data_IF_762012389960
#
_entry.id   IF_762012389960
#
_cell.length_a   1.000
_cell.length_b   1.000
_cell.length_c   1.000
_cell.angle_alpha   90.00
_cell.angle_beta   90.00
_cell.angle_gamma   90.00
#
_symmetry.space_group_name_H-M   'P 1'
#
loop_
_entity.id
_entity.type
_entity.pdbx_description
1 polymer ?
#
# COMPACT_ATOMS: atom_id res chain seq x y z
N UNK A 1 22.84 7.24 6.17
CA UNK A 1 21.88 5.84 6.19
C UNK A 1 22.50 4.75 5.21
N UNK A 2 22.01 3.46 5.33
CA UNK A 2 22.57 2.55 4.58
C UNK A 2 21.54 3.11 3.26
N UNK A 3 21.83 2.68 1.65
CA UNK A 3 21.44 2.99 0.64
C UNK A 3 20.62 1.75 0.06
N UNK A 4 19.23 1.52 0.14
CA UNK A 4 19.21 0.53 -0.28
C UNK A 4 19.16 0.53 -2.02
N UNK A 5 19.16 -0.70 -2.88
CA UNK A 5 18.56 -0.17 -4.34
C UNK A 5 17.06 -0.57 -4.20
N UNK A 6 16.81 0.09 -4.90
CA UNK A 6 15.05 0.38 -5.31
C UNK A 6 14.80 0.22 -6.64
N UNK A 7 14.34 -1.09 -7.06
CA UNK A 7 13.40 -0.71 -8.47
C UNK A 7 11.76 -1.15 -8.54
N UNK A 8 11.35 -0.15 -9.24
CA UNK A 8 9.83 0.21 -9.46
C UNK A 8 9.23 -0.63 -10.18
N UNK A 9 7.99 -1.23 -10.35
CA UNK A 9 7.33 -2.00 -11.70
C UNK A 9 6.05 -0.95 -11.27
N UNK A 10 5.95 -0.46 -12.47
CA UNK A 10 4.64 0.37 -12.65
C UNK A 10 3.22 -0.48 -13.24
N UNK A 11 2.12 -0.46 -12.76
CA UNK A 11 0.69 -0.79 -13.27
C UNK A 11 0.13 0.25 -13.68
N UNK A 12 0.01 0.42 -15.52
CA UNK A 12 -0.75 1.07 -15.77
C UNK A 12 -2.11 1.51 -15.60
N UNK A 13 -2.64 -0.30 -15.29
CA UNK A 13 -3.99 -0.27 -14.78
C UNK A 13 -4.64 0.51 -13.76
N UNK A 14 -3.83 0.61 -12.92
CA UNK A 14 -4.65 0.67 -11.33
C UNK A 14 -3.57 1.67 -10.84
N UNK A 15 -2.57 2.29 -11.75
CA UNK A 15 -1.48 3.27 -11.50
C UNK A 15 -0.82 3.24 -9.90
N UNK A 16 -0.38 1.86 -9.70
CA UNK A 16 0.13 1.23 -8.61
C UNK A 16 1.97 1.35 -8.67
N UNK A 17 2.84 1.79 -8.05
CA UNK A 17 4.10 1.29 -7.76
C UNK A 17 3.80 -0.19 -7.02
N UNK A 18 4.71 -1.40 -7.56
CA UNK A 18 5.62 -2.19 -6.36
C UNK A 18 6.47 -2.01 -7.03
N UNK A 19 7.01 -2.16 -5.49
CA UNK A 19 8.91 -2.28 -5.28
C UNK A 19 9.84 -3.68 -4.95
N UNK A 20 10.72 -3.35 -5.64
CA UNK A 20 11.80 -4.73 -4.58
C UNK A 20 13.09 -3.76 -4.19
N UNK A 21 12.91 -3.94 -2.99
CA UNK A 21 13.85 -2.91 -2.14
C UNK A 21 14.84 -3.96 -1.39
N UNK A 22 16.48 -3.81 -1.97
CA UNK A 22 17.58 -5.14 -1.94
C UNK A 22 18.82 -4.68 -0.92
N UNK A 23 19.04 -5.49 -0.32
CA UNK A 23 20.18 -5.20 0.15
C UNK A 23 21.31 -6.15 -0.58
N UNK A 24 22.01 -4.99 -1.49
CA UNK A 24 23.56 -5.56 -2.35
C UNK A 24 24.17 -6.20 -1.85
N UNK A 25 24.78 -6.21 -0.01
CA UNK A 25 25.89 -7.29 0.44
C UNK A 25 25.16 -8.53 0.87
N UNK A 26 23.73 -8.70 1.26
CA UNK A 26 23.31 -9.77 1.55
C UNK A 26 22.55 -10.77 0.59
N UNK A 27 22.64 -10.19 -0.60
CA UNK A 27 21.50 -9.72 -1.08
C UNK A 27 19.89 -10.66 -1.14
N UNK A 28 19.53 -10.04 0.10
CA UNK A 28 18.31 -10.23 0.96
C UNK A 28 17.58 -8.93 0.54
N UNK A 29 16.01 -9.02 -0.07
CA UNK A 29 14.96 -8.26 -0.32
C UNK A 29 13.80 -7.82 0.06
N UNK A 30 12.72 -6.90 0.17
CA UNK A 30 11.66 -6.54 0.29
C UNK A 30 10.76 -7.00 -1.11
N UNK A 31 9.36 -7.04 -1.18
CA UNK A 31 8.61 -6.76 -1.97
C UNK A 31 7.44 -5.44 -1.35
N UNK A 32 6.80 -4.74 -1.78
CA UNK A 32 6.08 -3.90 -1.75
C UNK A 32 5.24 -3.67 -2.24
N UNK A 33 3.94 -3.67 -1.70
CA UNK A 33 2.60 -3.12 -2.80
C UNK A 33 2.34 -4.17 -3.85
N UNK A 34 2.67 -5.31 -3.96
CA UNK A 34 2.70 -5.56 -5.15
C UNK A 34 1.26 -6.22 -6.14
N UNK A 35 1.53 -6.01 -7.39
CA UNK A 35 -0.10 -6.17 -7.80
C UNK A 35 -0.12 -7.52 -8.97
N UNK A 36 -1.85 -8.05 -8.16
CA UNK A 36 -2.07 -9.09 -9.27
C UNK A 36 -2.89 -8.28 -9.98
N UNK A 37 -3.24 -8.74 -11.29
CA UNK A 37 -4.10 -8.19 -12.18
C UNK A 37 -5.52 -8.68 -12.57
N UNK A 38 -5.92 -7.91 -12.33
CA UNK A 38 -7.63 -8.62 -12.12
C UNK A 38 -8.83 -7.78 -13.42
N UNK A 39 -9.12 -8.32 -14.19
CA UNK A 39 -9.93 -7.60 -14.97
C UNK A 39 -11.85 -7.89 -14.42
N UNK A 40 -11.95 -6.74 -13.67
CA UNK A 40 -13.55 -6.77 -13.35
C UNK A 40 -14.62 -7.11 -14.10
N UNK A 41 -14.52 -6.82 -15.43
CA UNK A 41 -15.62 -7.56 -16.42
C UNK A 41 -15.90 -9.15 -16.46
N UNK A 42 -15.01 -9.39 -16.37
CA UNK A 42 -14.52 -11.03 -16.57
C UNK A 42 -14.53 -12.01 -14.84
N UNK A 43 -13.91 -10.74 -14.21
CA UNK A 43 -13.75 -11.95 -12.82
C UNK A 43 -12.74 -12.52 -13.14
N UNK A 44 -11.52 -12.01 -13.91
CA UNK A 44 -10.54 -13.07 -13.85
C UNK A 44 -9.11 -12.21 -13.37
N UNK A 45 -8.23 -13.36 -13.09
CA UNK A 45 -6.62 -12.82 -12.60
C UNK A 45 -5.62 -13.35 -13.42
N UNK A 46 -4.53 -12.17 -13.64
CA UNK A 46 -3.34 -12.66 -14.55
C UNK A 46 -2.45 -12.58 -13.94
N UNK A 47 -1.23 -13.11 -13.68
CA UNK A 47 0.00 -12.68 -12.85
C UNK A 47 0.83 -11.70 -13.50
N UNK A 48 0.80 -11.19 -14.66
CA UNK A 48 2.05 -10.48 -15.87
C UNK A 48 2.78 -9.52 -14.81
N UNK A 49 1.94 -8.77 -14.00
CA UNK A 49 2.57 -8.07 -12.84
C UNK A 49 3.71 -8.69 -11.82
N UNK A 50 2.96 -9.49 -11.16
CA UNK A 50 4.19 -10.09 -10.43
C UNK A 50 4.49 -10.84 -11.01
N UNK A 51 5.07 -11.41 -12.39
CA UNK A 51 5.81 -12.34 -13.30
C UNK A 51 6.89 -11.44 -13.21
N UNK A 52 6.69 -10.06 -13.69
CA UNK A 52 8.10 -9.53 -13.87
C UNK A 52 8.81 -9.15 -13.11
N UNK A 53 8.04 -8.79 -11.07
CA UNK A 53 8.85 -9.39 -10.07
C UNK A 53 9.72 -10.15 -10.01
N UNK A 54 8.91 -11.58 -10.18
CA UNK A 54 9.68 -12.40 -9.78
C UNK A 54 10.80 -12.39 -10.39
N UNK A 55 10.69 -12.71 -12.08
CA UNK A 55 11.51 -12.47 -13.06
C UNK A 55 12.91 -11.40 -12.58
N UNK A 56 12.75 -10.09 -12.05
CA UNK A 56 13.86 -9.46 -11.78
C UNK A 56 14.24 -10.14 -10.64
N UNK A 57 14.04 -10.55 -9.58
CA UNK A 57 14.32 -11.06 -8.56
C UNK A 57 15.22 -11.76 -8.78
N UNK A 58 14.91 -12.76 -9.16
CA UNK A 58 15.76 -14.47 -9.84
C UNK A 58 16.98 -14.32 -10.81
N UNK A 59 17.00 -13.44 -11.94
CA UNK A 59 17.43 -11.98 -12.77
C UNK A 59 18.77 -11.92 -11.54
N UNK A 60 18.12 -10.84 -10.49
CA UNK A 60 19.39 -10.55 -9.72
C UNK A 60 20.00 -11.62 -8.49
N UNK A 61 19.60 -12.92 -8.74
CA UNK A 61 19.71 -13.97 -7.38
C UNK A 61 19.51 -12.80 -6.04
N UNK A 62 18.75 -12.36 -5.85
CA UNK A 62 18.05 -12.16 -4.55
C UNK A 62 16.93 -12.89 -3.78
N UNK A 63 16.95 -12.94 -2.16
CA UNK A 63 15.99 -13.79 -1.48
C UNK A 63 15.13 -12.67 -1.02
N UNK A 64 13.78 -13.38 -1.27
CA UNK A 64 12.53 -12.94 -0.50
C UNK A 64 12.81 -12.87 1.21
N UNK A 65 12.86 -11.83 1.88
CA UNK A 65 12.47 -11.67 3.36
C UNK A 65 11.03 -11.75 3.71
N UNK A 66 11.25 -10.33 2.95
CA UNK A 66 9.31 -9.31 3.27
C UNK A 66 8.34 -9.40 2.02
N UNK A 67 7.51 -9.38 2.22
CA UNK A 67 6.61 -9.13 1.31
C UNK A 67 5.70 -8.23 2.28
N UNK A 68 5.82 -7.09 1.76
CA UNK A 68 5.21 -5.57 2.27
C UNK A 68 4.01 -5.27 1.80
N UNK A 69 3.27 -5.00 2.71
CA UNK A 69 1.45 -4.20 2.19
C UNK A 69 1.79 -2.66 3.41
N UNK A 70 2.03 -1.87 2.89
CA UNK A 70 1.48 -0.23 3.14
C UNK A 70 0.18 -0.23 3.70
N UNK A 71 -0.67 -1.11 3.51
CA UNK A 71 -1.97 -0.84 3.92
C UNK A 71 -3.01 -1.87 2.77
N UNK A 72 -4.10 -2.12 3.43
CA UNK A 72 -5.28 -2.56 2.71
C UNK A 72 -5.96 -1.96 1.48
N UNK A 73 -5.17 -1.88 0.27
CA UNK A 73 -5.58 -1.35 -1.29
C UNK A 73 -6.68 -1.46 -1.28
N UNK A 74 -7.28 -0.08 -1.93
CA UNK A 74 -8.91 -0.19 -2.88
C UNK A 74 -8.83 -0.62 -4.49
N UNK A 75 -7.86 -0.59 -4.73
CA UNK A 75 -7.24 0.14 -6.21
C UNK A 75 -6.71 -1.31 -7.04
N UNK A 76 -6.34 -2.12 -6.37
CA UNK A 76 -5.60 -3.15 -7.17
C UNK A 76 -6.21 -4.51 -6.07
N UNK A 77 -5.74 -5.78 -6.51
CA UNK A 77 -5.20 -6.99 -5.77
C UNK A 77 -3.73 -6.93 -5.65
N UNK A 78 -3.77 -7.42 -3.90
CA UNK A 78 -2.30 -8.10 -3.90
C UNK A 78 -2.23 -8.93 -4.29
N UNK A 79 -0.65 -9.52 -5.20
CA UNK A 79 0.24 -10.29 -5.61
C UNK A 79 0.40 -11.07 -4.40
N UNK A 80 0.74 -11.04 -3.00
CA UNK A 80 1.49 -11.68 -2.09
C UNK A 80 1.41 -13.08 -1.77
N UNK A 81 0.35 -13.78 -1.65
CA UNK A 81 0.53 -14.97 -1.86
C UNK A 81 1.04 -16.15 -3.09
N UNK A 82 0.86 -15.05 -4.40
CA UNK A 82 1.26 -15.50 -5.45
C UNK A 82 2.55 -15.37 -5.28
N UNK A 83 3.56 -14.55 -5.18
CA UNK A 83 4.80 -14.13 -4.80
C UNK A 83 5.55 -14.75 -4.14
N UNK A 84 4.81 -15.42 -2.70
CA UNK A 84 5.29 -16.13 -1.47
C UNK A 84 5.53 -17.56 -2.27
N UNK A 85 4.07 -17.72 -2.85
CA UNK A 85 4.56 -19.18 -3.57
C UNK A 85 5.73 -19.77 -4.41
N UNK A 86 6.22 -18.35 -5.28
CA UNK A 86 6.92 -18.33 -6.49
C UNK A 86 8.95 -18.40 -5.78
N UNK A 87 9.00 -17.35 -4.92
CA UNK A 87 9.52 -16.84 -4.46
C UNK A 87 9.83 -16.84 -2.57
N UNK A 88 8.94 -17.38 -1.85
CA UNK A 88 9.21 -17.56 -0.47
C UNK A 88 9.01 -16.11 0.12
N UNK A 89 9.65 -15.76 1.64
CA UNK A 89 9.25 -14.67 2.12
C UNK A 89 7.83 -14.54 3.53
N UNK A 90 8.06 -13.43 3.68
CA UNK A 90 7.18 -13.31 4.86
C UNK A 90 6.06 -12.25 4.32
N UNK A 91 4.88 -12.64 4.35
CA UNK A 91 3.55 -11.49 4.03
C UNK A 91 3.56 -10.94 5.50
N UNK A 92 3.85 -9.48 5.32
CA UNK A 92 3.48 -8.81 6.70
C UNK A 92 2.40 -7.14 6.18
N UNK A 93 1.75 -6.99 7.40
CA UNK A 93 1.10 -5.95 7.27
C UNK A 93 1.13 -5.33 8.75
N UNK A 94 0.54 -4.17 9.25
CA UNK A 94 0.45 -3.26 10.32
C UNK A 94 -0.68 -4.59 11.29
N UNK A 95 -0.31 -4.70 12.88
CA UNK A 95 -1.26 -5.10 13.70
C UNK A 95 -2.88 -4.51 13.13
N UNK A 96 -2.68 -3.01 13.02
CA UNK A 96 -4.06 -2.62 13.00
C UNK A 96 -4.88 -3.20 11.95
N UNK A 97 -4.66 -3.97 11.00
CA UNK A 97 -5.43 -4.86 10.04
C UNK A 97 -6.83 -5.21 10.67
N UNK A 98 -6.65 -5.38 11.35
CA UNK A 98 -7.60 -5.76 12.30
C UNK A 98 -9.06 -5.26 12.57
N UNK A 99 -8.87 -3.94 12.51
CA UNK A 99 -9.64 -2.82 12.68
C UNK A 99 -10.45 -2.99 10.93
N UNK A 100 -9.69 -2.96 10.10
CA UNK A 100 -10.19 -2.89 8.76
C UNK A 100 -10.72 -4.57 8.28
N UNK A 101 -10.15 -5.32 8.71
CA UNK A 101 -10.78 -6.97 8.45
C UNK A 101 -12.42 -6.71 9.73
N UNK A 102 -12.50 -6.11 10.70
CA UNK A 102 -13.57 -6.09 11.58
C UNK A 102 -14.89 -5.18 10.59
N UNK A 103 -14.09 -3.86 10.22
CA UNK A 103 -15.10 -3.36 9.38
C UNK A 103 -15.69 -4.00 8.36
N UNK A 104 -14.88 -3.93 7.29
CA UNK A 104 -15.22 -4.94 6.17
C UNK A 104 -16.27 -6.08 5.94
N UNK A 105 -15.95 -6.87 6.71
CA UNK A 105 -16.27 -7.86 7.42
C UNK A 105 -17.87 -7.82 7.67
N UNK A 106 -18.35 -6.48 8.46
CA UNK A 106 -19.53 -6.47 8.64
C UNK A 106 -20.23 -6.20 6.94
N UNK A 107 -19.28 -5.01 6.39
CA UNK A 107 -19.64 -5.33 4.99
C UNK A 107 -20.28 -6.05 3.87
N UNK A 108 -19.38 -6.86 3.62
CA UNK A 108 -19.50 -7.94 2.74
C UNK A 108 -19.69 -9.43 3.89
N UNK A 109 -20.62 -9.17 4.80
CA UNK A 109 -20.91 -10.43 5.63
C UNK A 109 -20.24 -11.62 5.89
N UNK A 110 -19.02 -11.44 6.18
CA UNK A 110 -18.19 -12.72 6.59
C UNK A 110 -17.89 -12.71 7.92
N UNK A 111 -17.32 -13.91 8.29
CA UNK A 111 -17.33 -13.98 9.68
C UNK A 111 -15.78 -13.70 10.07
N UNK A 112 -15.67 -12.41 10.55
CA UNK A 112 -14.44 -12.14 11.06
C UNK A 112 -13.36 -12.94 11.81
N UNK A 113 -14.32 -13.61 12.46
CA UNK A 113 -13.41 -14.57 13.34
C UNK A 113 -12.84 -15.90 12.53
N UNK A 114 -12.89 -15.96 11.62
CA UNK A 114 -11.74 -16.85 10.27
C UNK A 114 -11.07 -16.56 9.66
N UNK A 115 -10.61 -14.93 9.73
CA UNK A 115 -9.80 -13.83 9.80
C UNK A 115 -8.28 -14.61 10.77
N UNK A 116 -8.91 -14.40 12.20
CA UNK A 116 -7.70 -14.74 13.22
C UNK A 116 -7.44 -16.18 13.31
N UNK A 117 -8.39 -17.32 12.69
CA UNK A 117 -8.40 -18.70 12.45
C UNK A 117 -6.87 -18.56 11.57
N UNK A 118 -7.32 -18.34 10.05
CA UNK A 118 -6.30 -18.53 8.93
C UNK A 118 -5.23 -17.56 9.01
N UNK A 119 -4.65 -16.17 10.15
CA UNK A 119 -3.58 -15.88 10.10
C UNK A 119 -3.18 -15.22 8.74
N UNK A 120 -3.89 -14.76 7.88
CA UNK A 120 -3.69 -14.52 6.50
C UNK A 120 -2.37 -13.74 6.19
N UNK A 121 -1.97 -13.00 7.04
CA UNK A 121 -0.59 -12.85 7.25
C UNK A 121 0.70 -13.55 8.35
N UNK A 122 1.66 -13.13 7.89
CA UNK A 122 2.60 -14.16 8.18
C UNK A 122 3.21 -13.19 9.45
N UNK A 123 3.01 -12.30 9.39
CA UNK A 123 3.75 -10.88 10.70
C UNK A 123 2.76 -9.81 10.57
N UNK A 124 2.58 -9.06 11.64
CA UNK A 124 1.74 -8.43 12.22
C UNK A 124 2.55 -7.39 12.69
N UNK A 125 2.71 -5.85 12.17
CA UNK A 125 3.82 -5.05 12.80
C UNK A 125 3.31 -3.93 13.91
N UNK A 126 3.75 -4.34 14.96
CA UNK A 126 3.60 -2.86 15.91
C UNK A 126 4.15 -1.77 15.77
N UNK A 127 3.15 -0.63 16.02
CA UNK A 127 3.54 0.37 15.83
C UNK A 127 4.85 1.14 16.15
N UNK A 128 6.18 1.35 15.12
CA UNK A 128 7.30 1.73 15.32
C UNK A 128 8.35 0.76 15.62
N UNK A 129 8.03 -0.81 14.85
CA UNK A 129 9.05 -1.48 15.30
C UNK A 129 9.67 -1.84 14.28
N UNK A 130 10.95 -2.09 14.44
CA UNK A 130 12.25 -2.33 14.05
C UNK A 130 12.25 -3.25 13.44
N UNK A 131 13.24 -3.76 12.14
CA UNK A 131 13.07 -4.92 11.16
C UNK A 131 14.72 -4.72 10.40
N UNK A 132 14.91 -6.14 10.02
CA UNK A 132 15.65 -6.08 8.84
C UNK A 132 15.74 -6.46 7.45
N UNK A 133 16.15 -5.77 6.78
CA UNK A 133 16.17 -6.23 4.95
C UNK A 133 17.54 -6.87 4.87
N UNK A 134 18.59 -8.50 4.79
CA UNK A 134 19.53 -8.55 5.03
C UNK A 134 20.14 -7.64 6.33
N UNK A 135 21.65 -6.43 6.34
CA UNK A 135 21.68 -5.87 6.80
C UNK A 135 21.27 -4.50 7.36
N UNK A 136 20.27 -4.08 6.36
CA UNK A 136 19.50 -3.01 5.97
C UNK A 136 18.75 -2.51 7.35
N UNK A 137 19.18 -1.58 8.04
CA UNK A 137 17.78 -1.47 9.28
C UNK A 137 16.61 -0.56 8.94
N UNK A 138 15.48 -1.49 9.34
CA UNK A 138 14.58 -0.87 8.58
C UNK A 138 13.48 -0.21 9.71
N UNK A 139 12.49 0.07 9.65
CA UNK A 139 11.54 0.22 11.05
C UNK A 139 10.37 1.17 10.24
N UNK A 140 8.84 0.66 10.77
CA UNK A 140 7.64 1.66 10.16
C UNK A 140 7.58 2.73 10.65
N UNK A 141 7.04 3.56 10.12
CA UNK A 141 6.03 4.49 10.95
C UNK A 141 4.48 4.06 11.12
N UNK A 142 3.64 4.35 11.86
CA UNK A 142 1.97 4.77 11.44
C UNK A 142 1.81 6.06 11.11
N UNK A 143 1.19 5.77 9.82
CA UNK A 143 0.51 6.62 9.33
C UNK A 143 -1.28 6.57 8.71
N UNK A 144 -1.75 6.65 9.94
CA UNK A 144 -3.01 6.31 9.52
C UNK A 144 -4.04 7.42 8.84
N UNK A 145 -4.67 7.84 8.15
CA UNK A 145 -5.60 8.94 7.21
C UNK A 145 -6.21 8.32 6.44
N UNK A 146 -5.69 7.48 5.59
CA UNK A 146 -6.33 6.95 4.16
C UNK A 146 -6.92 5.75 4.70
N UNK A 147 -6.11 4.89 5.27
CA UNK A 147 -6.96 4.29 6.24
C UNK A 147 -6.63 3.82 7.56
N UNK A 148 -7.19 2.94 8.67
CA UNK A 148 -6.64 3.30 9.98
C UNK A 148 -5.65 2.29 10.54
N UNK A 149 -4.63 1.40 9.21
CA UNK A 149 -3.98 0.58 9.32
C UNK A 149 -2.87 1.05 8.34
N UNK A 150 -2.75 2.29 7.59
CA UNK A 150 -1.67 2.27 6.46
C UNK A 150 -0.34 2.87 7.74
N UNK A 151 0.67 2.00 6.74
CA UNK A 151 2.04 2.23 7.60
C UNK A 151 3.28 2.90 6.84
N UNK A 152 4.11 3.69 6.78
CA UNK A 152 4.95 3.70 5.76
C UNK A 152 6.48 3.20 6.50
N UNK A 153 7.18 2.49 5.73
CA UNK A 153 8.03 1.27 5.59
C UNK A 153 9.79 2.40 5.53
N UNK A 154 10.07 2.65 6.55
CA UNK A 154 11.49 3.57 6.22
C UNK A 154 12.85 2.42 6.37
N UNK A 155 13.56 2.34 4.84
CA UNK A 155 14.32 1.29 5.34
C UNK A 155 16.03 2.22 4.58
N UNK A 156 17.30 2.20 5.31
CA UNK A 156 17.66 3.06 5.23
C UNK A 156 17.90 4.36 4.84
N UNK A 157 17.60 4.67 3.70
CA UNK A 157 17.69 6.32 3.49
C UNK A 157 16.61 6.51 2.66
N UNK A 158 15.95 5.76 2.69
CA UNK A 158 14.41 6.05 1.62
C UNK A 158 13.51 5.27 2.53
N UNK A 159 11.84 5.96 2.25
CA UNK A 159 10.58 5.85 3.00
C UNK A 159 9.39 5.46 1.95
N UNK A 160 9.14 4.29 1.93
CA UNK A 160 7.89 4.11 1.02
C UNK A 160 6.50 4.58 1.96
N UNK A 161 5.50 5.35 1.64
CA UNK A 161 4.75 6.14 2.37
C UNK A 161 3.16 5.69 2.03
N UNK A 162 2.73 4.43 1.05
CA UNK A 162 1.72 4.27 0.85
C UNK A 162 0.77 5.33 0.31
N UNK A 163 -0.39 4.85 0.53
CA UNK A 163 -1.43 6.23 0.10
C UNK A 163 -1.33 7.02 1.10
N UNK A 164 -0.52 7.96 1.14
CA UNK A 164 -0.07 8.91 2.35
C UNK A 164 0.25 10.09 1.71
N UNK A 165 1.16 10.30 0.97
CA UNK A 165 1.40 11.59 -0.38
C UNK A 165 1.62 11.51 -1.64
N UNK A 166 1.18 11.86 -1.96
CA UNK A 166 1.27 11.11 -3.48
C UNK A 166 2.44 12.75 -4.21
N UNK A 167 2.88 12.66 -5.39
CA UNK A 167 3.81 13.46 -6.28
C UNK A 167 3.43 14.73 -5.48
N UNK A 168 4.56 16.06 -5.57
CA UNK A 168 4.14 17.06 -4.81
C UNK A 168 2.92 17.79 -5.69
N UNK A 169 3.03 17.82 -7.03
CA UNK A 169 1.92 18.36 -8.08
C UNK A 169 0.67 17.60 -7.55
N UNK A 170 0.52 16.66 -7.26
CA UNK A 170 -0.94 16.17 -7.09
C UNK A 170 -1.42 15.94 -5.88
N UNK A 171 -0.64 16.10 -4.95
CA UNK A 171 -0.97 16.09 -3.45
C UNK A 171 -0.56 15.45 -1.99
N UNK A 172 -2.03 14.81 -1.88
CA UNK A 172 -2.26 14.18 -1.31
C UNK A 172 -3.64 12.30 -1.10
N UNK A 173 -3.41 11.78 -0.37
CA UNK A 173 -4.66 10.60 -0.86
C UNK A 173 -5.89 11.23 0.08
N UNK A 174 -7.16 9.99 -0.72
CA UNK A 174 -8.34 10.81 -0.41
C UNK A 174 -8.40 10.17 1.61
N UNK A 175 -9.30 10.71 1.84
CA UNK A 175 -9.69 9.73 3.69
C UNK A 175 -11.16 9.45 3.95
N UNK A 176 -11.85 8.86 2.86
CA UNK A 176 -13.25 9.13 3.01
C UNK A 176 -13.59 7.28 2.90
N UNK A 177 -12.59 6.34 2.44
CA UNK A 177 -13.15 5.10 3.20
C UNK A 177 -13.66 4.89 4.97
N UNK A 178 -14.00 3.93 4.77
CA UNK A 178 -14.98 3.36 5.58
C UNK A 178 -13.01 3.66 6.69
N UNK A 179 -13.75 4.54 8.28
CA UNK A 179 -12.30 4.73 9.22
C UNK A 179 -11.37 5.85 8.79
N UNK A 180 -11.52 6.50 7.67
CA UNK A 180 -10.63 7.26 7.09
C UNK A 180 -10.83 8.35 7.60
N UNK A 181 -9.65 9.88 8.08
CA UNK A 181 -9.46 11.00 8.41
C UNK A 181 -8.52 11.70 7.86
N UNK A 182 -9.19 12.62 7.36
CA UNK A 182 -8.18 13.83 7.52
C UNK A 182 -7.09 14.44 8.36
N UNK A 183 -7.78 14.43 9.37
CA UNK A 183 -7.29 15.04 10.90
C UNK A 183 -6.32 13.99 10.92
N UNK A 184 -6.11 13.10 11.16
CA UNK A 184 -5.34 11.90 11.42
C UNK A 184 -4.23 11.74 9.94
N UNK A 185 -4.59 11.84 8.73
CA UNK A 185 -3.82 12.32 7.78
C UNK A 185 -2.78 13.10 7.79
N UNK A 186 -3.11 14.31 8.17
CA UNK A 186 -2.00 15.70 8.41
C UNK A 186 -1.43 15.28 9.41
N UNK A 187 -1.61 14.67 10.90
CA UNK A 187 -0.84 14.47 11.36
C UNK A 187 0.37 13.43 11.52
N UNK A 188 -0.07 12.36 10.41
CA UNK A 188 0.32 11.00 9.43
C UNK A 188 1.68 11.96 9.23
N UNK A 189 1.44 12.97 8.03
CA UNK A 189 2.59 13.52 7.53
C UNK A 189 3.02 14.59 8.05
N UNK A 190 2.82 15.08 9.51
CA UNK A 190 3.78 15.89 9.91
C UNK A 190 4.85 15.12 10.88
N UNK A 191 4.39 13.86 11.29
CA UNK A 191 5.24 13.04 11.69
C UNK A 191 6.17 12.52 10.37
N UNK A 192 5.87 12.07 9.61
CA UNK A 192 7.13 11.86 7.71
C UNK A 192 7.46 13.04 7.89
N UNK A 193 7.37 14.08 7.87
CA UNK A 193 8.28 15.47 7.50
C UNK A 193 8.95 15.65 8.87
N UNK A 194 9.13 14.91 10.01
CA UNK A 194 10.19 14.85 10.65
C UNK A 194 11.41 14.11 10.70
N UNK A 195 11.50 13.56 9.54
CA UNK A 195 12.32 12.32 8.95
C UNK A 195 13.35 13.72 8.21
N UNK A 196 15.00 13.19 8.15
CA UNK A 196 15.80 14.07 7.11
C UNK A 196 15.12 14.49 5.37
N UNK A 197 15.34 16.07 5.64
CA UNK A 197 14.77 15.99 4.41
C UNK A 197 15.81 15.90 2.82
N UNK A 198 16.39 14.95 3.29
CA UNK A 198 17.25 14.38 2.18
C UNK A 198 16.97 12.92 1.77
N UNK A 199 15.90 12.58 2.82
CA UNK A 199 15.30 11.33 2.47
C UNK A 199 14.14 10.63 1.39
N UNK A 200 14.82 9.89 0.59
CA UNK A 200 14.34 9.72 -0.71
C UNK A 200 12.32 8.75 -0.60
N UNK A 201 11.74 9.76 -0.47
CA UNK A 201 10.20 9.15 -0.65
C UNK A 201 9.80 8.38 -1.94
N UNK A 202 9.00 7.31 -1.58
CA UNK A 202 8.07 6.22 -2.87
C UNK A 202 7.57 6.28 -2.80
N UNK A 203 6.17 6.50 -3.55
CA UNK A 203 4.67 6.63 -3.65
C UNK A 203 4.56 5.59 -3.98
N UNK A 204 3.06 5.07 -3.48
CA UNK A 204 2.45 4.03 -4.09
C UNK A 204 1.26 3.79 -5.59
N UNK A 205 1.04 5.14 -5.63
CA UNK A 205 0.46 5.81 -6.86
C UNK A 205 1.04 7.08 -7.30
N UNK A 206 0.39 7.08 -8.78
CA UNK A 206 0.97 8.29 -9.85
C UNK A 206 -0.68 8.05 -10.95
N UNK A 207 -0.66 9.32 -10.40
CA UNK A 207 -2.20 9.78 -11.94
C UNK A 207 -1.89 10.41 -12.89
N UNK A 208 -0.85 11.14 -13.24
CA UNK A 208 -0.12 12.09 -13.95
C UNK A 208 -0.99 12.94 -14.23
N UNK A 209 -0.92 14.32 -12.80
CA UNK A 209 -1.91 15.68 -12.95
C UNK A 209 -1.32 16.58 -14.19
N UNK A 210 -2.32 17.07 -14.76
CA UNK A 210 -2.21 17.89 -15.79
C UNK A 210 -0.70 18.30 -16.47
N UNK A 211 -0.31 18.46 -17.50
CA UNK A 211 1.06 19.30 -17.97
C UNK A 211 2.45 18.10 -17.47
N UNK A 212 1.91 17.05 -16.94
CA UNK A 212 2.93 15.94 -17.03
C UNK A 212 2.77 14.23 -17.79
N UNK A 213 3.78 13.95 -18.37
CA UNK A 213 3.48 13.13 -19.44
C UNK A 213 4.08 11.88 -18.81
N UNK A 214 5.02 11.65 -17.82
CA UNK A 214 5.87 10.31 -16.72
C UNK A 214 5.42 10.25 -15.86
N UNK A 215 5.15 8.68 -15.13
CA UNK A 215 4.50 8.46 -14.47
C UNK A 215 6.12 8.97 -13.26
N UNK A 216 5.90 9.52 -12.09
CA UNK A 216 7.01 9.49 -11.43
C UNK A 216 6.73 8.37 -9.68
N UNK A 217 7.93 7.74 -9.22
CA UNK A 217 7.18 7.39 -8.19
C UNK A 217 8.29 7.51 -7.10
N UNK A 218 9.40 8.73 -6.82
CA UNK A 218 10.01 9.11 -6.32
C UNK A 218 10.18 10.64 -5.83
N UNK A 219 10.15 11.20 -5.03
CA UNK A 219 10.61 12.52 -4.18
C UNK A 219 10.96 12.69 -3.29
N UNK A 220 11.53 13.88 -2.61
CA UNK A 220 12.23 13.63 -1.40
C UNK A 220 11.82 14.44 -0.21
N UNK A 221 11.75 14.40 1.31
CA UNK A 221 10.99 14.81 2.44
C UNK A 221 11.10 16.71 2.07
N UNK A 222 11.90 17.11 1.79
CA UNK A 222 12.01 18.44 1.99
C UNK A 222 11.23 19.05 0.43
N UNK A 223 11.15 18.58 -1.03
CA UNK A 223 10.66 18.89 -1.81
C UNK A 223 8.97 18.74 -1.80
N UNK A 224 8.41 17.75 -0.72
CA UNK A 224 7.28 17.39 -0.39
C UNK A 224 6.56 18.67 0.58
N UNK A 225 7.41 19.12 1.87
CA UNK A 225 7.55 19.78 2.67
C UNK A 225 7.22 21.41 2.23
N UNK A 226 8.02 21.46 0.54
CA UNK A 226 7.98 23.15 0.05
C UNK A 226 6.96 23.08 -0.69
N UNK A 227 6.88 21.96 -1.70
CA UNK A 227 5.88 22.38 -3.12
C UNK A 227 4.48 21.40 -2.59
N UNK A 228 4.32 20.36 -1.47
CA UNK A 228 3.13 19.85 -1.88
C UNK A 228 1.90 20.61 -1.75
N UNK A 229 1.16 20.33 -3.21
CA UNK A 229 0.13 21.40 -3.04
C UNK A 229 -1.14 21.54 -1.69
N UNK A 230 -1.14 20.25 -1.40
CA UNK A 230 -2.47 20.17 -0.62
C UNK A 230 -1.67 20.40 0.89
N UNK A 231 -0.26 19.73 1.06
CA UNK A 231 0.47 19.76 2.62
C UNK A 231 1.68 19.95 2.66
N UNK A 232 2.57 21.13 2.06
CA UNK A 232 3.34 21.37 2.16
C UNK A 232 3.54 22.30 3.67
N UNK A 233 4.16 22.87 4.04
CA UNK A 233 4.82 23.51 5.32
C UNK A 233 3.77 24.98 5.90
N UNK A 234 3.15 25.49 4.94
CA UNK A 234 2.71 26.48 5.15
C UNK A 234 1.17 26.11 5.62
N UNK A 235 0.36 24.79 5.12
CA UNK A 235 -0.66 24.46 5.58
C UNK A 235 -0.97 24.19 6.98
N UNK A 236 -2.00 25.20 7.16
CA UNK A 236 -2.93 24.56 8.91
C UNK A 236 -3.54 23.35 8.62
N UNK A 237 -3.32 22.77 9.64
CA UNK A 237 -4.39 21.30 10.11
C UNK A 237 -5.98 21.72 9.52
N UNK A 238 -6.54 22.71 9.88
CA UNK A 238 -7.82 23.11 9.52
C UNK A 238 -8.15 23.35 7.91
N UNK A 239 -7.04 24.04 7.42
CA UNK A 239 -7.14 24.53 6.03
C UNK A 239 -7.18 22.95 5.25
N UNK A 240 -6.23 22.40 5.70
CA UNK A 240 -6.16 20.89 5.20
C UNK A 240 -7.47 19.64 5.12
N UNK A 241 -7.79 19.83 6.32
CA UNK A 241 -9.03 19.12 6.92
C UNK A 241 -10.37 19.56 5.54
N UNK A 242 -10.38 20.65 5.55
CA UNK A 242 -11.31 21.71 4.67
C UNK A 242 -11.41 21.03 3.34
N UNK A 243 -9.91 21.38 2.84
CA UNK A 243 -9.94 20.99 1.43
C UNK A 243 -10.00 19.68 1.16
N UNK A 244 -9.34 18.34 1.95
CA UNK A 244 -9.73 17.69 1.82
C UNK A 244 -10.85 16.98 1.46
N UNK A 245 -11.86 17.19 2.70
CA UNK A 245 -13.34 16.51 3.28
C UNK A 245 -14.44 17.32 2.41
N UNK A 246 -14.10 18.71 1.65
CA UNK A 246 -14.29 19.36 0.01
C UNK A 246 -14.28 18.07 -1.01
N UNK A 247 -12.61 18.35 -1.41
CA UNK A 247 -12.18 17.19 -2.50
C UNK A 247 -13.08 15.75 -2.04
N UNK A 248 -13.04 15.17 -1.19
CA UNK A 248 -13.30 13.72 -0.97
C UNK A 248 -14.35 13.34 -1.90
N UNK A 249 -15.67 14.66 -1.37
CA UNK A 249 -17.39 14.57 -1.66
C UNK A 249 -17.59 14.21 -3.03
N UNK A 250 -16.27 14.67 -4.08
CA UNK A 250 -16.32 14.64 -5.41
C UNK A 250 -15.92 13.60 -5.99
N UNK A 251 -15.14 12.85 -5.04
CA UNK A 251 -14.65 11.71 -5.59
C UNK A 251 -15.12 10.28 -5.72
N UNK A 252 -15.54 9.84 -7.12
CA UNK A 252 -16.08 8.22 -7.07
C UNK A 252 -15.45 7.47 -6.35
N UNK A 253 -16.26 6.74 -6.31
CA UNK A 253 -15.38 5.00 -5.76
C UNK A 253 -14.36 4.31 -6.47
N UNK A 254 -13.13 4.03 -5.89
CA UNK A 254 -12.43 3.14 -6.90
C UNK A 254 -13.32 1.84 -7.60
N UNK A 255 -12.40 1.87 -9.06
CA UNK A 255 -13.13 1.35 -9.52
C UNK A 255 -12.92 -0.71 -9.03
N UNK A 256 -11.99 -0.68 -8.24
CA UNK A 256 -11.70 -2.22 -7.90
C UNK A 256 -12.07 -2.24 -5.86
N UNK A 257 -12.74 -1.20 -5.52
CA UNK A 257 -12.68 -1.36 -4.09
C UNK A 257 -13.34 -3.03 -3.65
N UNK A 258 -14.55 -2.97 -4.43
CA UNK A 258 -15.11 -4.04 -3.62
C UNK A 258 -14.53 -5.41 -3.93
N UNK A 259 -13.89 -5.56 -5.15
CA UNK A 259 -13.00 -6.60 -5.29
C UNK A 259 -11.57 -6.71 -4.47
N UNK A 260 -11.06 -5.75 -4.58
CA UNK A 260 -9.65 -5.76 -4.15
C UNK A 260 -9.58 -5.81 -2.08
N UNK A 261 -10.69 -4.99 -1.66
CA UNK A 261 -10.81 -5.24 -0.19
C UNK A 261 -10.88 -6.44 0.32
N UNK A 262 -12.02 -7.25 -0.15
CA UNK A 262 -11.93 -8.37 0.18
C UNK A 262 -10.70 -9.78 0.01
N UNK A 263 -10.08 -9.23 -0.98
CA UNK A 263 -8.84 -10.23 -1.13
C UNK A 263 -7.54 -10.02 0.16
N UNK A 264 -7.42 -8.40 -0.32
CA UNK A 264 -6.44 -8.02 0.61
C UNK A 264 -6.23 -7.76 2.01
N UNK A 265 -7.39 -7.84 2.35
CA UNK A 265 -7.93 -7.97 3.98
C UNK A 265 -7.89 -9.52 4.34
N UNK A 266 -7.71 -10.28 3.42
CA UNK A 266 -7.15 -11.93 3.69
C UNK A 266 -6.29 -12.15 3.17
N UNK A 267 -4.86 -11.03 3.34
CA UNK A 267 -3.69 -10.93 2.61
C UNK A 267 -3.64 -11.55 1.43
N UNK A 268 -4.25 -11.64 0.20
CA UNK A 268 -4.44 -12.38 -1.52
C UNK A 268 -4.61 -13.56 -1.04
N UNK A 269 -5.51 -14.18 -0.51
CA UNK A 269 -6.10 -15.38 -0.54
C UNK A 269 -7.38 -15.25 -0.73
N UNK A 270 -7.57 -16.16 -1.84
CA UNK A 270 -8.81 -15.98 -2.51
C UNK A 270 -10.07 -16.39 -1.72
N UNK A 271 -11.47 -16.13 -1.80
CA UNK A 271 -12.55 -17.12 -0.69
C UNK A 271 -12.60 -18.64 -0.82
N UNK A 272 -12.69 -19.48 -0.29
CA UNK A 272 -13.20 -20.27 -0.15
C UNK A 272 -14.05 -21.14 -1.28
N UNK A 273 -13.87 -22.14 -2.51
CA UNK A 273 -14.85 -22.22 -3.46
C UNK A 273 -16.26 -22.75 -2.41
N UNK A 274 -16.83 -22.36 -2.97
CA UNK A 274 -18.54 -22.84 -2.15
C UNK A 274 -18.60 -24.23 -2.82
N UNK A 275 -19.86 -24.94 -2.67
CA UNK A 275 -20.04 -26.47 -3.02
C UNK A 275 -19.88 -27.16 -4.33
N UNK A 276 -20.05 -26.09 -5.25
CA UNK A 276 -20.29 -26.18 -6.57
C UNK A 276 -18.46 -25.82 -7.31
N UNK A 277 -17.51 -25.78 -6.64
CA UNK A 277 -15.84 -25.95 -7.19
C UNK A 277 -15.37 -24.34 -7.26
N UNK A 278 -16.25 -23.48 -7.28
CA UNK A 278 -16.20 -21.84 -7.95
C UNK A 278 -15.89 -20.95 -6.70
N UNK A 279 -15.30 -20.00 -6.83
CA UNK A 279 -14.93 -19.19 -5.51
C UNK A 279 -16.02 -18.26 -6.21
N UNK A 280 -16.21 -17.16 -5.56
CA UNK A 280 -17.20 -16.44 -5.38
C UNK A 280 -16.77 -14.75 -4.39
N UNK A 281 -16.69 -13.62 -5.36
CA UNK A 281 -16.41 -12.34 -4.85
C UNK A 281 -17.81 -12.43 -4.29
N UNK A 282 -18.23 -11.38 -3.52
CA UNK A 282 -19.33 -10.65 -2.70
C UNK A 282 -19.77 -9.12 -2.79
N UNK A 283 -20.44 -8.87 -3.58
CA UNK A 283 -20.48 -7.74 -4.12
C UNK A 283 -21.96 -6.81 -3.18
N UNK A 284 -21.97 -5.71 -2.29
CA UNK A 284 -22.70 -5.31 -1.08
C UNK A 284 -23.85 -4.34 -2.34
N UNK A 285 -24.98 -4.93 -2.26
CA UNK A 285 -25.98 -3.66 -3.00
C UNK A 285 -26.27 -3.03 -2.24
N UNK A 286 -26.30 -1.42 -3.00
CA UNK A 286 -26.68 -0.24 -2.30
C UNK A 286 -25.75 0.18 -1.67
N UNK A 287 -24.62 -0.31 -1.10
CA UNK A 287 -24.11 0.12 0.46
C UNK A 287 -23.26 1.29 0.15
N UNK A 288 -22.67 1.47 -0.78
CA UNK A 288 -21.60 2.94 -0.97
C UNK A 288 -22.19 3.85 -1.38
#
# INVERSE_FOLDING_TARGET
>A
MQQPLVKDFFDENTNTFSYVVADLATRQCAIIDSVLDYDAASATTKTTNADLIVDYVLAQNFKVQWILETHVHADHMTAAQYLKSKLGGTIAISQKISVVQETFSAIYNFDFKKFNENQPFDYLFEDYEHFKIGEIDAYNIPTPGHTPACLSYVIGDAVFVGDTLFMPDYGSARCDFPKGSAAALYDSVQKLYTLPDDMRMFLCHDYKPEGRDEYICQTDIKTQKQSNIHLNRRVSKESFIKMRQERDATLAMPKLILPSIQINMNGGNFPEPEANGIRYLKIPFNYF
#
